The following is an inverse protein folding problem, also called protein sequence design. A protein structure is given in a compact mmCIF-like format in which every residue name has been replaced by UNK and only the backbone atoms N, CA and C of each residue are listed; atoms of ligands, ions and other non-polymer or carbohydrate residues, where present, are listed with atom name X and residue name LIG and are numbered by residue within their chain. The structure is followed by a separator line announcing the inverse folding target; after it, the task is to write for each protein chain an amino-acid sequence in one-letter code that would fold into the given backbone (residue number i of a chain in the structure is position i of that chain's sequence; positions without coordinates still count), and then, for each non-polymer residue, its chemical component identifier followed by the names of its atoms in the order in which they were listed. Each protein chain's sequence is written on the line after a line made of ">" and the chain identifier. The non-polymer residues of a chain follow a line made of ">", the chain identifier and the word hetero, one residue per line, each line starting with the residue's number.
data_IF_272849777909
#
_entry.id   IF_272849777909
#
_cell.length_a   1.000
_cell.length_b   1.000
_cell.length_c   1.000
_cell.angle_alpha   90.00
_cell.angle_beta   90.00
_cell.angle_gamma   90.00
#
_symmetry.space_group_name_H-M   'P 1'
#
loop_
_entity.id
_entity.type
_entity.pdbx_description
1 polymer ?
#
# COMPACT_ATOMS: atom_id res chain seq x y z
N UNK A 1 -3.39 15.17 -3.67
CA UNK A 1 -4.59 14.53 -3.84
C UNK A 1 -5.64 14.40 -3.42
N UNK A 2 -5.40 14.74 -2.12
CA UNK A 2 -6.85 15.18 -1.08
C UNK A 2 -8.58 15.07 -1.47
N UNK A 3 -8.58 16.02 -2.87
CA UNK A 3 -9.33 16.00 -4.04
C UNK A 3 -10.18 14.54 -4.53
N UNK A 4 -9.30 13.67 -4.43
CA UNK A 4 -9.67 12.39 -5.49
C UNK A 4 -10.20 11.68 -4.24
N UNK A 5 -9.32 11.84 -3.18
CA UNK A 5 -10.30 10.71 -1.40
C UNK A 5 -11.28 11.41 -1.62
N UNK A 6 -11.69 13.14 -1.53
CA UNK A 6 -13.12 13.04 -1.04
C UNK A 6 -13.98 12.96 -2.53
N UNK A 7 -13.79 12.20 -3.53
CA UNK A 7 -14.76 12.05 -4.46
C UNK A 7 -14.63 10.61 -4.39
N UNK A 8 -13.88 9.64 -4.14
CA UNK A 8 -14.03 8.19 -3.96
C UNK A 8 -15.16 8.10 -3.03
N UNK A 9 -15.59 8.85 -1.79
CA UNK A 9 -15.84 9.15 -0.54
C UNK A 9 -17.28 9.80 -1.45
N UNK A 10 -17.27 10.45 -2.11
CA UNK A 10 -18.50 11.14 -2.70
C UNK A 10 -19.32 10.03 -3.66
N UNK A 11 -18.64 8.95 -4.24
CA UNK A 11 -19.04 7.76 -5.29
C UNK A 11 -19.43 6.56 -4.54
N UNK A 12 -19.20 6.79 -3.44
CA UNK A 12 -19.28 5.18 -2.28
C UNK A 12 -18.34 4.07 -3.14
N UNK A 13 -17.39 4.68 -3.31
CA UNK A 13 -16.29 4.03 -4.22
C UNK A 13 -16.00 2.95 -2.98
N UNK A 14 -16.09 1.48 -3.76
CA UNK A 14 -15.08 0.06 -3.21
C UNK A 14 -13.44 -0.05 -3.47
N UNK A 15 -13.04 -0.97 -2.40
CA UNK A 15 -11.61 -1.45 -3.44
C UNK A 15 -12.24 -1.81 -5.09
N UNK A 16 -11.24 -1.78 -5.70
CA UNK A 16 -10.83 -2.31 -6.82
C UNK A 16 -10.81 -3.57 -7.04
N UNK A 17 -11.51 -3.61 -8.10
CA UNK A 17 -11.62 -5.75 -8.51
C UNK A 17 -11.29 -6.65 -7.64
N UNK A 18 -9.90 -7.40 -7.72
CA UNK A 18 -9.71 -8.44 -7.31
C UNK A 18 -9.04 -7.85 -5.54
N UNK A 19 -8.81 -7.16 -5.16
CA UNK A 19 -8.57 -5.95 -3.66
C UNK A 19 -10.07 -6.59 -2.88
N UNK A 20 -11.07 -6.95 -3.40
CA UNK A 20 -12.25 -7.08 -3.01
C UNK A 20 -12.29 -8.62 -2.26
N UNK A 21 -11.22 -9.27 -2.79
CA UNK A 21 -11.87 -10.47 -2.88
C UNK A 21 -11.72 -11.39 -1.59
N UNK A 22 -12.75 -12.43 -1.64
CA UNK A 22 -12.97 -12.97 -0.68
C UNK A 22 -12.12 -13.52 0.86
N UNK A 23 -11.29 -14.02 0.25
CA UNK A 23 -10.14 -14.95 1.15
C UNK A 23 -9.17 -13.81 1.64
N UNK A 24 -9.04 -12.32 1.07
CA UNK A 24 -8.03 -11.24 1.40
C UNK A 24 -8.77 -10.63 2.87
N UNK A 25 -7.82 -10.66 3.79
CA UNK A 25 -8.09 -10.91 5.28
C UNK A 25 -8.42 -9.35 6.13
N UNK A 26 -7.93 -8.54 5.42
CA UNK A 26 -8.70 -7.25 5.34
C UNK A 26 -9.68 -6.57 4.63
N UNK A 27 -10.45 -6.08 4.48
CA UNK A 27 -11.96 -5.59 4.28
C UNK A 27 -12.20 -4.06 4.19
N UNK A 28 -12.95 -3.35 3.65
CA UNK A 28 -13.27 -2.20 3.97
C UNK A 28 -15.18 -2.17 3.43
N UNK A 29 -16.30 -1.61 4.31
CA UNK A 29 -17.22 -1.68 4.26
C UNK A 29 -17.60 0.05 4.23
N UNK A 30 -18.51 0.48 3.24
CA UNK A 30 -18.24 1.90 3.77
C UNK A 30 -19.88 1.94 3.80
N UNK A 31 -20.64 0.50 3.67
CA UNK A 31 -21.97 0.93 3.90
C UNK A 31 -22.64 1.69 5.22
N UNK A 32 -21.68 1.88 6.40
CA UNK A 32 -22.62 2.63 7.40
C UNK A 32 -22.46 3.73 7.32
N UNK A 33 -21.77 4.52 6.65
CA UNK A 33 -21.37 6.05 5.55
C UNK A 33 -21.95 6.03 4.77
N UNK A 34 -22.91 5.08 3.87
CA UNK A 34 -23.64 5.75 2.37
C UNK A 34 -24.74 6.47 2.68
N UNK A 35 -25.54 6.40 3.85
CA UNK A 35 -26.32 6.92 4.32
C UNK A 35 -26.46 8.16 5.67
N UNK A 36 -25.21 7.57 5.79
CA UNK A 36 -25.05 9.52 7.19
C UNK A 36 -25.28 10.80 6.98
N UNK A 37 -26.30 11.55 7.90
CA UNK A 37 -25.92 12.83 7.56
C UNK A 37 -24.60 13.62 8.36
N UNK A 38 -23.88 12.84 8.07
CA UNK A 38 -22.41 13.04 8.58
C UNK A 38 -21.23 13.01 7.56
N UNK A 39 -20.99 13.44 6.33
CA UNK A 39 -20.01 13.71 5.42
C UNK A 39 -18.93 13.72 6.50
N UNK A 40 -19.15 14.48 6.63
CA UNK A 40 -17.72 14.75 7.44
C UNK A 40 -17.01 13.39 8.17
N UNK A 41 -17.71 12.67 8.59
CA UNK A 41 -17.22 10.62 9.11
C UNK A 41 -16.98 10.18 8.04
N UNK A 42 -17.78 10.44 6.87
CA UNK A 42 -17.79 9.47 5.81
C UNK A 42 -16.54 10.04 5.15
N UNK A 43 -15.77 11.34 5.02
CA UNK A 43 -14.71 11.74 4.36
C UNK A 43 -13.50 10.98 5.39
N UNK A 44 -13.67 11.42 6.65
CA UNK A 44 -12.62 11.01 7.71
C UNK A 44 -12.28 8.98 7.02
N UNK A 45 -13.65 8.17 7.37
CA UNK A 45 -13.29 6.58 7.16
C UNK A 45 -12.46 6.63 5.91
N UNK A 46 -12.84 7.43 4.46
CA UNK A 46 -12.34 7.12 3.89
C UNK A 46 -10.99 7.65 3.69
N UNK A 47 -10.62 8.79 4.34
CA UNK A 47 -9.36 8.97 4.56
C UNK A 47 -8.09 8.05 5.42
N UNK A 48 -8.91 7.74 6.10
CA UNK A 48 -7.56 6.27 6.69
C UNK A 48 -7.26 5.43 6.13
N UNK A 49 -7.96 4.90 4.64
CA UNK A 49 -7.61 3.85 3.99
C UNK A 49 -7.32 4.65 2.59
N UNK A 50 -7.15 5.90 2.67
CA UNK A 50 -7.29 6.51 1.56
C UNK A 50 -6.01 7.99 1.68
N UNK A 51 -5.83 8.56 2.30
CA UNK A 51 -4.14 9.07 2.68
C UNK A 51 -3.99 9.26 4.41
N UNK A 52 -3.85 7.87 4.49
CA UNK A 52 -3.39 7.69 5.67
C UNK A 52 -1.90 8.12 6.24
N UNK A 53 -1.54 8.52 7.06
CA UNK A 53 -0.83 10.10 7.71
C UNK A 53 0.91 9.20 7.59
N UNK A 54 2.17 9.38 8.21
CA UNK A 54 3.05 8.59 8.10
C UNK A 54 3.04 7.72 9.73
N UNK A 55 2.59 8.14 10.74
CA UNK A 55 2.15 7.83 11.87
C UNK A 55 1.00 6.35 11.41
N UNK A 56 0.14 6.29 10.48
CA UNK A 56 -0.81 5.78 10.54
C UNK A 56 -0.31 4.52 9.84
N UNK A 57 0.93 5.06 8.51
CA UNK A 57 1.76 3.98 8.26
C UNK A 57 2.83 2.72 8.57
N UNK A 58 3.27 3.75 9.76
CA UNK A 58 4.09 2.89 10.45
C UNK A 58 3.79 2.22 11.85
N UNK A 59 2.66 2.35 12.31
CA UNK A 59 1.39 1.78 13.20
C UNK A 59 1.31 0.43 12.30
N UNK A 60 0.71 0.33 11.32
CA UNK A 60 -0.07 -0.12 10.22
C UNK A 60 1.73 -1.69 9.92
N UNK A 61 2.56 -0.79 9.53
CA UNK A 61 3.58 -1.96 9.10
C UNK A 61 4.15 -2.66 10.63
N UNK A 62 4.08 -2.03 11.89
CA UNK A 62 4.47 -2.85 12.76
C UNK A 62 3.53 -3.63 13.36
N UNK A 63 2.16 -3.81 12.98
CA UNK A 63 1.45 -4.80 12.94
C UNK A 63 1.99 -5.81 12.03
N UNK A 64 2.11 -5.38 10.73
CA UNK A 64 2.46 -6.45 9.65
C UNK A 64 3.76 -7.62 10.34
N UNK A 65 4.76 -6.54 10.93
CA UNK A 65 5.62 -7.26 11.54
C UNK A 65 5.67 -7.89 12.59
N UNK A 66 4.88 -7.98 13.53
CA UNK A 66 4.33 -8.67 14.31
C UNK A 66 3.42 -10.15 14.08
N UNK A 67 2.55 -9.57 12.90
CA UNK A 67 1.91 -10.76 12.45
C UNK A 67 3.16 -11.74 11.90
N UNK A 68 4.32 -11.08 11.14
CA UNK A 68 5.50 -11.94 10.65
C UNK A 68 7.04 -11.55 11.12
N UNK A 69 7.19 -12.37 11.99
CA UNK A 69 8.59 -11.99 12.60
C UNK A 69 9.90 -11.82 11.83
N UNK A 70 9.97 -12.30 10.56
CA UNK A 70 11.20 -12.67 9.28
C UNK A 70 10.88 -11.27 8.95
N UNK A 71 10.16 -10.46 8.95
CA UNK A 71 10.18 -8.90 8.14
C UNK A 71 11.50 -8.07 8.45
N UNK A 72 12.24 -7.77 8.04
CA UNK A 72 13.04 -6.53 8.41
C UNK A 72 13.72 -5.46 7.57
N UNK A 73 13.12 -5.35 6.11
CA UNK A 73 13.40 -4.43 5.58
C UNK A 73 12.09 -3.73 4.57
N UNK A 74 12.30 -2.76 4.06
CA UNK A 74 11.26 -1.72 3.28
C UNK A 74 11.45 -1.06 1.70
N UNK A 75 10.58 -1.10 1.27
CA UNK A 75 11.21 0.02 0.00
C UNK A 75 9.71 0.81 -0.63
N UNK A 76 9.73 1.86 -0.99
CA UNK A 76 8.15 2.90 -1.55
C UNK A 76 8.35 3.12 -2.89
N UNK A 77 8.08 1.92 -3.61
CA UNK A 77 7.24 2.23 -4.88
C UNK A 77 6.52 3.75 -4.86
N UNK A 78 6.31 4.82 -5.51
CA UNK A 78 6.07 5.93 -4.76
C UNK A 78 5.65 7.18 -6.16
N UNK A 79 4.74 7.53 -6.15
CA UNK A 79 4.73 9.06 -6.51
C UNK A 79 4.61 9.73 -6.10
N UNK A 80 5.10 9.76 -4.52
CA UNK A 80 5.17 10.36 -3.44
C UNK A 80 6.28 11.68 -3.55
N UNK A 81 6.76 13.03 -3.10
CA UNK A 81 7.53 13.54 -2.72
C UNK A 81 8.63 13.07 -2.10
N UNK A 82 10.08 13.56 -2.71
CA UNK A 82 11.12 13.44 -1.59
C UNK A 82 11.52 13.41 -0.40
N UNK A 83 11.35 14.45 -0.01
CA UNK A 83 11.62 15.30 1.28
C UNK A 83 10.01 14.34 2.15
N UNK A 84 8.58 14.14 1.85
CA UNK A 84 7.97 13.53 2.55
C UNK A 84 8.34 11.93 2.55
N UNK A 85 9.08 11.14 1.33
CA UNK A 85 9.50 10.04 1.04
C UNK A 85 10.75 9.34 1.96
N UNK A 86 11.80 11.03 2.43
CA UNK A 86 12.75 10.68 3.40
C UNK A 86 12.08 10.49 4.69
N UNK A 87 11.42 11.02 5.04
CA UNK A 87 10.26 11.67 6.69
C UNK A 87 9.89 10.29 6.92
N UNK A 88 9.08 9.63 5.58
CA UNK A 88 8.97 8.27 5.96
C UNK A 88 9.95 6.77 6.14
N UNK A 89 11.35 6.64 5.14
CA UNK A 89 11.98 6.03 5.28
C UNK A 89 12.48 6.32 7.00
N UNK A 90 13.01 7.67 7.62
CA UNK A 90 13.05 7.86 8.21
C UNK A 90 12.51 7.33 9.66
N UNK A 91 11.14 7.44 9.80
CA UNK A 91 10.45 6.92 10.84
C UNK A 91 10.23 5.58 10.68
N UNK A 92 10.35 4.65 9.52
CA UNK A 92 10.69 3.38 9.44
C UNK A 92 11.62 2.75 10.08
N UNK A 93 12.84 3.31 10.03
CA UNK A 93 14.18 3.17 10.52
C UNK A 93 14.12 3.50 11.91
N UNK A 94 12.89 4.16 12.62
CA UNK A 94 12.94 4.66 13.99
C UNK A 94 11.77 3.48 14.48
N UNK A 95 11.11 3.19 13.83
CA UNK A 95 10.31 1.60 13.82
C UNK A 95 11.00 0.49 13.99
N UNK A 96 12.59 0.14 13.79
CA UNK A 96 13.03 -0.29 13.79
C UNK A 96 13.14 -1.32 12.58
N UNK A 97 12.49 -0.76 11.18
CA UNK A 97 13.06 -1.26 10.19
C UNK A 97 14.44 -1.07 9.52
N UNK A 98 15.56 -2.58 9.48
CA UNK A 98 16.72 -2.40 9.10
C UNK A 98 17.23 -1.90 8.05
N UNK A 99 16.30 -1.51 6.84
CA UNK A 99 16.42 -0.67 5.73
C UNK A 99 15.08 -0.16 5.41
N UNK A 100 15.21 0.93 4.66
CA UNK A 100 13.88 1.66 3.89
C UNK A 100 14.31 1.87 2.88
N UNK A 101 13.73 1.50 1.15
CA UNK A 101 14.52 2.04 -0.03
C UNK A 101 13.25 2.40 -0.73
N UNK A 102 13.35 2.57 -1.79
CA UNK A 102 12.23 3.44 -3.25
C UNK A 102 12.29 3.05 -4.50
N UNK A 103 11.45 3.28 -4.92
CA UNK A 103 11.64 3.19 -6.87
C UNK A 103 12.68 4.52 -7.31
N UNK A 104 12.78 5.96 -6.36
CA UNK A 104 13.77 6.63 -6.59
C UNK A 104 15.06 6.35 -6.50
N UNK A 105 15.40 5.24 -5.58
CA UNK A 105 16.83 4.83 -5.17
C UNK A 105 17.05 3.66 -6.24
N UNK A 106 16.58 3.34 -7.10
CA UNK A 106 16.38 2.09 -8.20
C UNK A 106 17.31 3.13 -9.10
N UNK A 107 18.60 2.89 -9.68
CA UNK A 107 19.08 3.53 -10.58
C UNK A 107 18.74 2.78 -12.04
N UNK A 108 18.14 3.43 -12.92
CA UNK A 108 17.59 2.72 -14.41
C UNK A 108 18.13 3.70 -15.11
N UNK A 109 18.59 3.01 -16.36
CA UNK A 109 18.95 4.16 -17.55
C UNK A 109 17.69 4.63 -18.65
N UNK A 110 17.73 5.35 -19.16
CA UNK A 110 17.03 6.08 -19.96
C UNK A 110 16.17 5.55 -20.98
N UNK A 111 16.28 3.74 -21.18
CA UNK A 111 15.32 3.38 -21.69
C UNK A 111 15.12 2.26 -20.81
N UNK A 112 15.57 1.91 -20.05
CA UNK A 112 14.62 1.19 -18.33
C UNK A 112 13.81 2.19 -17.67
N UNK A 113 13.79 3.44 -17.68
CA UNK A 113 13.12 4.57 -16.80
C UNK A 113 11.51 4.26 -17.54
N UNK A 114 11.37 3.62 -18.93
CA UNK A 114 10.10 3.84 -19.82
C UNK A 114 9.35 2.51 -18.85
N UNK A 115 10.09 1.31 -17.85
CA UNK A 115 9.63 0.01 -17.93
C UNK A 115 9.77 0.20 -16.48
N UNK A 116 9.87 1.39 -15.69
CA UNK A 116 10.09 1.44 -13.95
C UNK A 116 8.98 1.35 -13.29
N UNK A 117 7.68 1.51 -13.68
CA UNK A 117 6.85 0.66 -12.90
C UNK A 117 6.20 -0.77 -13.17
N UNK A 118 6.77 -1.19 -14.39
CA UNK A 118 6.75 -2.78 -14.62
C UNK A 118 8.22 -3.34 -13.94
N UNK A 119 9.48 -2.64 -13.23
CA UNK A 119 10.09 -3.30 -12.62
C UNK A 119 9.45 -3.39 -11.34
N UNK A 120 8.58 -1.70 -10.99
CA UNK A 120 8.20 -1.79 -9.58
C UNK A 120 6.86 -2.67 -9.17
N UNK A 121 6.31 -3.87 -9.99
CA UNK A 121 5.55 -4.77 -10.05
C UNK A 121 6.17 -5.88 -10.14
N UNK A 122 7.22 -6.30 -10.66
CA UNK A 122 7.92 -8.00 -10.78
C UNK A 122 8.63 -7.33 -9.69
N UNK A 123 9.01 -6.41 -8.66
CA UNK A 123 9.89 -6.69 -7.35
C UNK A 123 7.86 -6.66 -6.65
N UNK A 124 7.40 -6.45 -6.70
CA UNK A 124 6.08 -5.86 -5.84
C UNK A 124 5.78 -7.64 -5.57
N UNK A 125 5.35 -8.30 -7.03
CA UNK A 125 4.89 -10.06 -7.00
C UNK A 125 5.96 -10.91 -6.44
N UNK A 126 6.93 -11.08 -6.27
CA UNK A 126 7.80 -11.73 -5.85
C UNK A 126 8.07 -11.91 -3.81
N UNK A 127 7.19 -11.36 -3.35
CA UNK A 127 7.25 -11.20 -1.99
C UNK A 127 6.67 -12.19 -1.05
N UNK A 128 7.01 -12.47 0.11
CA UNK A 128 5.66 -12.57 1.50
C UNK A 128 4.71 -11.77 1.37
N UNK A 129 5.10 -10.60 2.00
CA UNK A 129 3.68 -9.41 2.57
C UNK A 129 3.37 -8.51 1.75
N UNK A 130 2.56 -8.27 1.04
CA UNK A 130 1.82 -7.21 0.78
C UNK A 130 0.62 -6.09 1.80
N UNK A 131 0.70 -4.83 1.40
CA UNK A 131 0.01 -4.16 2.75
C UNK A 131 -0.53 -2.72 1.94
N UNK A 132 -1.40 -2.98 0.86
CA UNK A 132 -2.24 -1.87 -0.23
C UNK A 132 -2.61 -1.01 0.65
N UNK A 133 -2.42 0.22 0.06
CA UNK A 133 -2.96 1.67 0.38
C UNK A 133 -2.84 2.55 -1.07
N UNK A 134 -3.89 3.58 -0.88
CA UNK A 134 -4.65 4.85 -1.49
C UNK A 134 -3.37 6.32 -1.18
N UNK A 135 -3.28 7.08 -1.82
CA UNK A 135 -3.28 8.50 -1.04
C UNK A 135 -1.74 8.79 -1.01
N UNK A 136 -1.49 9.53 -2.04
CA UNK A 136 0.00 10.43 -1.92
C UNK A 136 1.60 9.85 -1.93
N UNK A 137 1.28 8.77 -1.62
CA UNK A 137 2.60 8.38 -0.41
C UNK A 137 2.86 6.89 -0.40
N UNK A 138 2.97 6.28 -1.17
CA UNK A 138 4.38 5.00 -0.60
C UNK A 138 3.73 3.27 -0.63
N UNK A 139 4.54 2.53 -1.32
CA UNK A 139 3.88 0.87 -1.85
C UNK A 139 5.38 0.05 -1.73
N UNK A 140 5.14 -0.64 -0.58
CA UNK A 140 6.00 -1.36 0.07
C UNK A 140 7.05 -2.81 -0.26
N UNK A 141 6.27 -3.90 -0.86
CA UNK A 141 6.51 -5.70 -0.87
C UNK A 141 7.69 -6.52 0.10
N UNK A 142 7.22 -7.28 0.86
CA UNK A 142 8.05 -7.75 1.87
C UNK A 142 8.71 -9.32 1.72
N UNK A 143 9.66 -10.25 1.84
CA UNK A 143 10.21 -11.53 1.76
C UNK A 143 11.36 -11.48 2.94
N UNK A 144 11.23 -12.61 3.34
CA UNK A 144 12.29 -13.34 4.34
C UNK A 144 13.79 -12.63 3.38
N UNK A 145 14.32 -11.75 2.30
CA UNK A 145 15.00 -11.29 1.53
C UNK A 145 14.79 -9.72 1.40
N UNK A 146 13.38 -9.37 1.45
CA UNK A 146 13.05 -7.48 0.84
C UNK A 146 11.75 -6.95 1.46
N UNK A 147 11.00 -6.07 2.11
CA UNK A 147 10.05 -4.62 1.48
C UNK A 147 8.91 -4.20 2.42
N UNK A 148 7.41 -4.26 1.93
CA UNK A 148 6.44 -4.87 2.47
C UNK A 148 4.47 -4.02 2.20
N UNK A 149 4.02 -4.65 0.96
CA UNK A 149 3.32 -3.80 -0.41
C UNK A 149 2.20 -2.69 0.01
N UNK A 150 2.30 -1.36 0.39
CA UNK A 150 1.22 -0.45 0.21
C UNK A 150 0.48 -0.04 -1.00
N UNK A 151 0.08 -1.26 -1.87
CA UNK A 151 -0.24 -0.20 -3.12
C UNK A 151 -2.14 -0.34 -2.87
N UNK A 152 -2.34 0.54 -3.44
CA UNK A 152 -3.60 1.62 -3.71
C UNK A 152 -4.80 0.45 -4.06
N UNK A 153 -5.67 0.13 -2.68
CA UNK A 153 -6.30 -0.76 -2.57
C UNK A 153 -7.52 -0.28 -3.64
N UNK A 154 -7.47 1.26 -4.14
CA UNK A 154 -8.73 1.78 -5.19
C UNK A 154 -7.93 2.11 -6.11
N UNK A 155 -6.57 0.90 -6.74
CA UNK A 155 -6.10 0.78 -8.07
C UNK A 155 -6.06 -0.10 -9.04
N UNK A 156 -6.27 -0.63 -9.94
CA UNK A 156 -6.13 -1.64 -10.88
C UNK A 156 -4.39 -1.78 -11.04
N UNK A 157 -3.59 -1.22 -10.59
CA UNK A 157 -1.91 -1.48 -10.11
C UNK A 157 -2.18 -2.72 -9.47
N UNK A 158 -2.39 -2.83 -8.53
CA UNK A 158 -2.97 -3.20 -7.27
C UNK A 158 -3.37 -4.43 -6.90
N UNK A 159 -5.07 -4.42 -7.81
CA UNK A 159 -5.62 -5.11 -8.32
C UNK A 159 -4.53 -6.61 -9.35
N UNK A 160 -4.04 -5.85 -9.84
CA UNK A 160 -3.15 -6.39 -10.41
C UNK A 160 -2.17 -7.57 -10.66
N UNK A 161 -1.60 -7.09 -8.99
CA UNK A 161 -0.50 -7.27 -8.14
C UNK A 161 -1.11 -8.81 -7.39
N UNK A 162 -2.01 -8.08 -6.90
CA UNK A 162 -2.88 -8.97 -5.97
C UNK A 162 -3.32 -10.73 -6.58
N UNK A 163 -4.11 -10.27 -7.69
CA UNK A 163 -3.86 -11.02 -9.22
C UNK A 163 -2.63 -11.99 -8.84
N UNK A 164 -1.59 -11.71 -9.53
CA UNK A 164 -0.38 -12.28 -10.07
C UNK A 164 0.55 -12.94 -8.94
N UNK A 165 0.18 -12.52 -7.57
CA UNK A 165 0.58 -12.99 -6.79
C UNK A 165 -0.54 -14.47 -6.11
N UNK A 166 -1.63 -14.20 -6.00
CA UNK A 166 -2.54 -15.67 -6.09
C UNK A 166 -2.56 -16.73 -6.90
N UNK A 167 -2.16 -15.84 -8.29
CA UNK A 167 -2.04 -17.03 -9.74
C UNK A 167 -0.70 -17.94 -9.65
N UNK A 168 0.27 -17.42 -8.97
CA UNK A 168 1.60 -17.70 -8.32
C UNK A 168 1.63 -18.61 -6.77
N UNK A 169 0.55 -18.99 -6.37
CA UNK A 169 -0.10 -19.54 -5.31
C UNK A 169 0.58 -18.95 -3.91
N UNK A 170 0.87 -18.02 -3.90
CA UNK A 170 0.90 -17.14 -2.64
C UNK A 170 -0.28 -16.85 -1.80
N UNK A 171 -0.14 -16.97 -0.25
CA UNK A 171 -0.86 -17.22 0.41
C UNK A 171 -2.12 -15.90 0.59
N UNK A 172 -3.65 -15.85 0.27
CA UNK A 172 -4.35 -14.79 0.22
C UNK A 172 -3.81 -13.98 1.52
N UNK A 173 -3.51 -14.24 2.82
CA UNK A 173 -3.44 -13.62 4.30
C UNK A 173 -2.13 -13.12 3.95
N UNK A 174 -0.89 -13.29 2.87
CA UNK A 174 0.28 -12.32 2.57
C UNK A 174 -0.66 -11.14 1.91
N UNK A 175 -1.63 -10.83 1.87
CA UNK A 175 -1.92 -9.74 0.76
C UNK A 175 -2.94 -9.07 2.21
N UNK A 176 -2.11 -8.37 2.29
CA UNK A 176 -2.66 -6.82 3.51
C UNK A 176 -3.08 -5.78 3.10
N UNK A 177 -3.73 -5.22 3.78
CA UNK A 177 -4.07 -3.12 3.30
C UNK A 177 -3.62 -2.45 4.43
N UNK A 178 -4.24 -1.24 4.35
CA UNK A 178 -4.79 -0.18 5.27
C UNK A 178 -6.00 -0.22 5.50
#
# INVERSE_FOLDING_TARGET
>A
FKRHCARLAGWNSEYMGLNQFPSLPDKFDPTPYINTTREDEKTEYYFEHCLPTTEQIVERLRKVREDHPSLSRVYLLTNGWGWWLSGLKDALREDGWADATSSLDIQLDAAQSYVGMAVDMAIAEKAEVFVGKWGESGIIFLSQHMLTLMLSQFSSLSSNVVMLRMVKGLEPASNRFL
#
